data_IF_594466647290
#
_entry.id   IF_594466647290
#
_cell.length_a   1.000
_cell.length_b   1.000
_cell.length_c   1.000
_cell.angle_alpha   90.00
_cell.angle_beta   90.00
_cell.angle_gamma   90.00
#
_symmetry.space_group_name_H-M   'P 1'
#
loop_
_entity.id
_entity.type
_entity.pdbx_description
1 polymer ?
#
# COMPACT_ATOMS: atom_id res chain seq x y z
N UNK A 1 73.15 14.60 -64.17
CA UNK A 1 74.22 15.31 -62.83
C UNK A 1 73.76 16.01 -62.36
N UNK A 2 73.02 16.40 -61.09
CA UNK A 2 72.97 15.59 -59.90
C UNK A 2 71.84 15.04 -59.50
N UNK A 3 71.61 13.65 -58.76
CA UNK A 3 70.51 13.10 -57.76
C UNK A 3 70.53 13.28 -56.64
N UNK A 4 69.94 13.58 -56.04
CA UNK A 4 69.95 13.22 -54.48
C UNK A 4 68.18 12.71 -54.41
N UNK A 5 68.13 12.09 -53.41
CA UNK A 5 66.73 11.10 -53.51
C UNK A 5 66.81 11.06 -52.07
N UNK A 6 65.20 11.51 -52.12
CA UNK A 6 63.95 10.33 -51.08
C UNK A 6 64.50 10.54 -49.68
N UNK A 7 63.03 11.39 -49.03
CA UNK A 7 62.68 10.81 -47.68
C UNK A 7 61.24 10.81 -47.69
N UNK A 8 60.20 9.60 -47.23
CA UNK A 8 59.37 8.77 -47.20
C UNK A 8 58.70 9.82 -45.69
N UNK A 9 57.36 10.26 -46.30
CA UNK A 9 56.43 10.63 -44.80
C UNK A 9 55.34 10.35 -44.91
N UNK A 10 55.14 9.46 -44.14
CA UNK A 10 53.65 9.00 -43.72
C UNK A 10 52.82 10.06 -43.35
N UNK A 11 51.31 10.14 -44.48
CA UNK A 11 50.56 10.86 -44.00
C UNK A 11 49.37 9.81 -43.00
N UNK A 12 49.46 10.15 -42.00
CA UNK A 12 48.28 10.02 -40.52
C UNK A 12 46.97 10.55 -41.56
N UNK A 13 45.97 9.27 -42.03
CA UNK A 13 44.65 10.43 -41.83
C UNK A 13 44.38 10.19 -40.53
N UNK A 14 44.27 11.38 -39.70
CA UNK A 14 43.26 11.46 -38.67
C UNK A 14 42.10 11.60 -39.08
N UNK A 15 41.61 10.68 -38.57
CA UNK A 15 40.25 10.35 -38.38
C UNK A 15 39.50 11.72 -37.49
N UNK A 16 38.36 12.70 -38.15
CA UNK A 16 38.35 14.33 -37.62
C UNK A 16 36.87 13.70 -37.00
N UNK A 17 37.01 12.71 -35.92
CA UNK A 17 35.46 12.74 -34.94
C UNK A 17 35.30 14.08 -34.10
N UNK A 18 34.35 14.58 -33.78
CA UNK A 18 33.81 15.97 -33.12
C UNK A 18 34.02 15.13 -31.57
N UNK A 19 34.69 16.17 -30.38
CA UNK A 19 35.06 16.18 -29.16
C UNK A 19 33.58 16.08 -28.37
N UNK A 20 33.56 14.86 -27.71
CA UNK A 20 32.17 14.24 -27.00
C UNK A 20 33.00 15.22 -25.62
N UNK A 21 31.98 16.62 -26.00
CA UNK A 21 31.42 17.56 -24.97
C UNK A 21 31.11 16.80 -23.07
N UNK A 22 30.64 15.42 -23.22
CA UNK A 22 30.56 15.03 -21.81
C UNK A 22 30.97 14.02 -21.31
N UNK A 23 32.63 13.77 -22.08
CA UNK A 23 33.36 12.99 -21.38
C UNK A 23 33.51 13.80 -19.89
N UNK A 24 33.13 13.03 -18.79
CA UNK A 24 33.12 13.96 -17.26
C UNK A 24 34.27 13.43 -17.00
N UNK A 25 35.62 14.48 -16.70
CA UNK A 25 36.75 14.20 -16.12
C UNK A 25 37.29 13.21 -15.11
N UNK A 26 36.25 13.87 -14.22
CA UNK A 26 36.27 12.80 -12.97
C UNK A 26 35.95 11.09 -13.35
N UNK A 27 35.32 10.60 -14.15
CA UNK A 27 34.96 9.48 -14.98
C UNK A 27 36.77 8.87 -15.31
N UNK A 28 37.05 9.76 -15.94
CA UNK A 28 38.75 9.29 -16.40
C UNK A 28 39.66 9.34 -15.30
N UNK A 29 39.57 9.95 -14.53
CA UNK A 29 40.35 9.90 -13.06
C UNK A 29 39.99 8.51 -12.65
N UNK A 30 38.57 8.21 -12.12
CA UNK A 30 38.06 7.23 -11.34
C UNK A 30 38.63 5.62 -12.14
N UNK A 31 38.66 5.74 -13.49
CA UNK A 31 39.60 4.71 -14.45
C UNK A 31 40.36 4.32 -14.44
N UNK A 32 41.48 5.55 -13.64
CA UNK A 32 43.05 5.24 -13.44
C UNK A 32 43.46 4.61 -12.11
N UNK A 33 42.45 4.51 -11.30
CA UNK A 33 42.18 3.54 -9.76
C UNK A 33 41.89 2.44 -9.85
N UNK A 34 40.85 2.22 -10.74
CA UNK A 34 39.75 0.89 -10.38
C UNK A 34 40.45 -0.09 -11.02
N UNK A 35 39.90 -1.28 -10.76
CA UNK A 35 40.03 -2.55 -11.19
C UNK A 35 40.17 -2.53 -12.63
N UNK A 36 41.68 -2.60 -13.43
CA UNK A 36 41.72 -2.60 -15.32
C UNK A 36 40.94 -3.52 -15.72
N UNK A 37 41.11 -4.88 -14.88
CA UNK A 37 40.01 -6.05 -15.51
C UNK A 37 38.89 -6.06 -16.11
N UNK A 38 38.21 -5.23 -14.65
CA UNK A 38 36.50 -5.31 -14.73
C UNK A 38 36.28 -4.01 -15.79
N UNK A 39 37.15 -2.55 -15.70
CA UNK A 39 36.70 -1.63 -16.10
C UNK A 39 36.95 -2.36 -17.87
N UNK A 40 38.24 -3.23 -18.46
CA UNK A 40 38.58 -3.26 -19.80
C UNK A 40 36.49 -4.74 -19.83
N UNK A 41 36.19 -4.93 -19.03
CA UNK A 41 34.88 -5.74 -19.43
C UNK A 41 33.95 -4.80 -19.89
N UNK A 42 34.02 -3.78 -19.15
CA UNK A 42 32.90 -2.90 -19.21
C UNK A 42 32.83 -2.37 -20.43
N UNK A 43 34.09 -2.35 -21.08
CA UNK A 43 34.33 -0.94 -22.06
C UNK A 43 34.05 -2.48 -23.32
N UNK A 44 34.61 -3.35 -22.91
CA UNK A 44 34.43 -4.46 -24.36
C UNK A 44 32.79 -5.24 -24.45
N UNK A 45 32.67 -4.84 -23.32
CA UNK A 45 30.79 -5.64 -23.19
C UNK A 45 29.81 -4.09 -23.82
N UNK A 46 30.23 -2.87 -23.40
CA UNK A 46 30.11 -1.79 -24.47
C UNK A 46 30.34 -1.92 -25.12
N UNK A 47 31.26 -2.18 -26.12
CA UNK A 47 31.66 -1.97 -27.39
C UNK A 47 30.89 -3.37 -27.93
N UNK A 48 30.44 -3.95 -27.23
CA UNK A 48 29.60 -5.66 -28.34
C UNK A 48 27.97 -4.74 -28.20
N UNK A 49 27.50 -4.39 -27.38
CA UNK A 49 25.92 -3.86 -26.73
C UNK A 49 25.94 -2.57 -27.87
N UNK A 50 27.09 -1.41 -28.13
CA UNK A 50 26.57 -0.26 -28.26
C UNK A 50 26.34 -0.31 -30.47
N UNK A 51 25.41 -0.84 -30.92
CA UNK A 51 25.30 0.09 -32.17
C UNK A 51 25.97 1.16 -32.69
N UNK A 52 26.81 1.40 -33.42
CA UNK A 52 27.25 2.95 -34.15
C UNK A 52 26.45 3.27 -34.50
N UNK A 53 25.55 4.52 -34.53
CA UNK A 53 24.50 5.50 -35.42
C UNK A 53 24.73 5.51 -36.66
N UNK A 54 23.53 4.95 -37.38
CA UNK A 54 23.48 5.05 -38.71
C UNK A 54 23.59 6.50 -38.91
N UNK A 55 23.76 7.12 -40.54
CA UNK A 55 23.75 8.50 -40.98
C UNK A 55 22.17 8.79 -40.51
N UNK A 56 21.83 10.11 -40.10
CA UNK A 56 20.68 10.85 -39.69
C UNK A 56 19.47 11.00 -40.84
N UNK A 57 18.66 10.07 -40.91
CA UNK A 57 18.05 10.28 -41.79
C UNK A 57 16.61 11.48 -41.22
N UNK A 58 16.44 12.47 -41.76
CA UNK A 58 15.78 13.75 -40.71
C UNK A 58 14.11 13.41 -41.08
N UNK A 59 13.99 12.84 -42.33
CA UNK A 59 12.56 12.99 -42.55
C UNK A 59 11.90 11.43 -41.97
N UNK A 60 12.86 10.49 -41.79
CA UNK A 60 12.43 9.00 -41.72
C UNK A 60 12.47 9.45 -39.70
N UNK A 61 13.20 10.21 -38.92
CA UNK A 61 13.36 10.43 -37.34
C UNK A 61 12.24 11.48 -37.28
N UNK A 62 11.67 12.58 -38.14
CA UNK A 62 10.36 13.34 -37.83
C UNK A 62 8.95 12.05 -37.76
N UNK A 63 9.36 11.19 -38.71
CA UNK A 63 8.26 10.26 -38.81
C UNK A 63 7.97 9.68 -37.53
N UNK A 64 9.42 8.78 -37.26
CA UNK A 64 9.42 8.23 -35.73
C UNK A 64 9.09 9.39 -34.65
N UNK A 65 9.72 10.38 -34.53
CA UNK A 65 8.75 11.04 -33.75
C UNK A 65 7.22 11.63 -33.27
N UNK A 66 6.66 11.78 -34.73
CA UNK A 66 5.31 11.96 -35.15
C UNK A 66 4.06 10.53 -34.32
N UNK A 67 5.26 9.27 -34.62
CA UNK A 67 4.41 8.16 -34.34
C UNK A 67 4.68 8.11 -32.76
N UNK A 68 5.97 8.54 -32.25
CA UNK A 68 5.86 8.17 -30.81
C UNK A 68 4.75 9.19 -29.58
N UNK A 69 5.10 10.80 -30.50
CA UNK A 69 3.77 11.32 -30.23
C UNK A 69 2.80 11.31 -29.84
N UNK A 70 2.25 10.44 -31.62
CA UNK A 70 1.16 10.07 -31.45
C UNK A 70 0.66 8.63 -30.82
N UNK A 71 1.34 7.68 -30.15
CA UNK A 71 1.68 6.62 -29.01
C UNK A 71 0.96 7.36 -28.10
N UNK A 72 1.89 8.65 -27.27
CA UNK A 72 1.51 9.62 -26.28
C UNK A 72 0.27 9.44 -25.86
N UNK A 73 -0.33 10.55 -27.32
CA UNK A 73 -1.19 11.31 -27.46
C UNK A 73 -2.55 10.15 -26.88
N UNK A 74 -2.15 8.92 -27.70
CA UNK A 74 -3.60 7.83 -27.92
C UNK A 74 -3.41 7.18 -26.56
N UNK A 75 -2.64 6.92 -25.92
CA UNK A 75 -2.66 6.85 -24.29
C UNK A 75 -3.52 7.22 -23.33
N UNK A 76 -3.11 8.69 -23.65
CA UNK A 76 -4.31 9.97 -22.65
C UNK A 76 -5.69 10.11 -23.12
N UNK A 77 -5.90 9.64 -24.47
CA UNK A 77 -6.92 9.29 -24.91
C UNK A 77 -7.66 8.17 -24.93
N UNK A 78 -7.01 7.41 -24.16
CA UNK A 78 -7.47 5.95 -23.70
C UNK A 78 -8.50 5.80 -22.64
N UNK A 79 -7.70 6.68 -21.75
CA UNK A 79 -8.36 7.24 -20.31
C UNK A 79 -9.72 7.61 -20.60
N UNK A 80 -10.00 8.43 -21.40
CA UNK A 80 -11.45 9.06 -21.81
C UNK A 80 -12.64 7.48 -22.12
N UNK A 81 -12.23 7.01 -22.57
CA UNK A 81 -12.92 5.71 -22.83
C UNK A 81 -13.64 5.59 -22.12
N UNK A 82 -13.88 5.63 -20.52
CA UNK A 82 -14.75 4.79 -19.48
C UNK A 82 -15.59 6.18 -19.41
N UNK A 83 -15.26 6.87 -19.08
CA UNK A 83 -16.12 8.49 -18.85
C UNK A 83 -17.15 8.33 -20.07
N UNK A 84 -16.32 8.89 -21.25
CA UNK A 84 -17.44 8.49 -22.78
C UNK A 84 -18.41 7.56 -22.74
N UNK A 85 -18.20 5.88 -22.63
CA UNK A 85 -18.60 5.11 -22.87
C UNK A 85 -19.82 4.96 -21.56
N UNK A 86 -19.96 5.46 -20.30
CA UNK A 86 -20.96 5.80 -19.26
C UNK A 86 -21.55 6.76 -20.03
N UNK A 87 -21.06 8.20 -20.44
CA UNK A 87 -22.37 8.79 -20.83
C UNK A 87 -22.83 8.44 -22.19
N UNK A 88 -22.40 7.98 -23.40
CA UNK A 88 -23.08 6.93 -24.33
C UNK A 88 -24.14 5.92 -23.97
N UNK A 89 -23.83 5.25 -22.82
CA UNK A 89 -24.77 4.37 -21.85
C UNK A 89 -26.46 5.04 -20.98
N UNK A 90 -25.96 5.75 -21.09
CA UNK A 90 -26.59 6.93 -20.14
C UNK A 90 -28.08 7.48 -20.85
N UNK A 91 -29.44 6.83 -20.24
CA UNK A 91 -30.56 7.23 -21.05
C UNK A 91 -30.92 8.61 -20.65
N UNK A 92 -29.97 9.40 -20.02
CA UNK A 92 -30.24 10.50 -20.12
C UNK A 92 -28.66 11.88 -19.47
N UNK A 93 -28.63 12.74 -20.04
CA UNK A 93 -27.55 13.41 -19.80
C UNK A 93 -28.40 14.56 -19.69
N UNK A 94 -27.82 15.17 -18.68
CA UNK A 94 -28.37 16.68 -17.72
C UNK A 94 -27.33 17.32 -17.96
N UNK A 95 -27.45 18.49 -18.50
CA UNK A 95 -26.09 20.15 -18.55
C UNK A 95 -26.74 21.08 -17.30
N UNK A 96 -25.59 21.81 -16.82
CA UNK A 96 -24.72 21.22 -16.70
C UNK A 96 -24.06 20.25 -16.25
N UNK A 97 -23.02 19.20 -16.52
CA UNK A 97 -22.33 18.55 -15.89
C UNK A 97 -22.08 18.74 -13.97
N UNK A 98 -22.03 17.89 -13.74
CA UNK A 98 -21.82 18.22 -12.16
C UNK A 98 -20.32 18.26 -12.04
N UNK A 99 -19.41 19.77 -11.96
CA UNK A 99 -18.32 19.54 -11.73
C UNK A 99 -17.69 18.88 -10.67
N UNK A 100 -16.85 18.00 -10.11
CA UNK A 100 -16.49 17.19 -9.45
C UNK A 100 -15.47 18.09 -8.45
N UNK A 101 -15.64 19.45 -8.15
CA UNK A 101 -15.32 20.13 -7.15
C UNK A 101 -16.61 19.15 -5.83
N UNK A 102 -15.70 18.64 -5.03
CA UNK A 102 -16.71 17.84 -4.26
C UNK A 102 -16.57 19.56 -3.34
N UNK A 103 -17.49 20.01 -2.92
CA UNK A 103 -18.03 20.71 -2.06
C UNK A 103 -18.30 19.76 -0.76
N UNK A 104 -17.38 19.75 0.17
CA UNK A 104 -17.83 18.65 1.57
C UNK A 104 -18.77 19.65 1.88
N UNK A 105 -19.83 18.62 2.54
CA UNK A 105 -20.69 19.88 3.11
C UNK A 105 -20.68 20.29 4.59
N UNK A 106 -19.38 19.73 4.94
CA UNK A 106 -19.02 20.47 6.20
C UNK A 106 -17.81 21.46 6.02
N UNK A 107 -16.95 21.53 4.99
CA UNK A 107 -15.82 22.73 4.23
C UNK A 107 -15.82 23.39 4.68
N UNK A 108 -14.78 23.75 5.26
CA UNK A 108 -15.14 25.63 5.93
C UNK A 108 -15.28 26.64 5.25
N UNK A 109 -15.18 26.21 3.94
CA UNK A 109 -15.51 26.74 2.26
C UNK A 109 -16.84 26.99 2.47
N UNK A 110 -17.54 25.98 2.78
CA UNK A 110 -19.11 25.24 2.49
C UNK A 110 -19.75 26.00 3.74
N UNK A 111 -19.29 26.72 4.73
CA UNK A 111 -19.56 26.93 6.04
C UNK A 111 -20.08 28.52 6.08
N UNK A 112 -18.73 28.97 5.14
CA UNK A 112 -18.33 30.35 5.28
C UNK A 112 -19.92 30.72 4.26
N UNK A 113 -20.08 30.27 3.02
CA UNK A 113 -20.74 30.60 1.54
C UNK A 113 -22.15 30.44 2.43
N UNK A 114 -23.06 29.58 3.20
CA UNK A 114 -23.84 29.11 3.91
C UNK A 114 -24.37 30.50 5.11
N UNK A 115 -23.15 30.74 5.41
CA UNK A 115 -23.03 32.03 6.96
C UNK A 115 -23.16 33.32 5.68
N UNK A 116 -22.84 33.46 4.54
CA UNK A 116 -22.96 34.40 3.54
C UNK A 116 -24.17 34.61 2.99
N UNK A 117 -24.64 34.06 2.98
CA UNK A 117 -26.24 33.86 2.21
C UNK A 117 -27.69 33.88 3.35
N UNK A 118 -26.80 33.31 4.50
CA UNK A 118 -27.89 33.90 5.90
C UNK A 118 -28.10 35.02 6.30
N UNK A 119 -26.86 36.19 6.12
CA UNK A 119 -26.67 37.44 6.35
C UNK A 119 -26.80 38.03 5.37
N UNK A 120 -27.34 37.57 4.08
CA UNK A 120 -28.29 38.16 2.70
C UNK A 120 -29.17 38.23 2.82
N UNK A 121 -29.84 37.03 3.53
CA UNK A 121 -31.48 36.87 3.55
C UNK A 121 -31.80 37.85 4.85
N UNK A 122 -30.85 37.52 5.59
CA UNK A 122 -31.39 38.88 6.57
C UNK A 122 -31.61 40.24 6.75
N UNK A 123 -30.50 40.36 5.91
CA UNK A 123 -30.88 42.06 5.43
C UNK A 123 -32.10 42.26 4.75
N UNK A 124 -32.13 41.24 3.41
CA UNK A 124 -33.35 41.70 2.95
C UNK A 124 -34.81 41.71 4.22
N UNK A 125 -34.68 41.01 5.02
CA UNK A 125 -35.70 40.67 5.52
C UNK A 125 -36.24 41.50 6.90
N UNK A 126 -36.08 42.57 7.00
CA UNK A 126 -36.26 44.12 7.87
C UNK A 126 -37.32 43.60 8.67
N UNK A 127 -38.07 42.91 8.39
CA UNK A 127 -39.42 42.44 9.32
C UNK A 127 -39.56 41.24 10.12
N UNK A 128 -38.31 40.51 10.18
CA UNK A 128 -37.94 39.60 10.86
C UNK A 128 -37.14 39.74 12.24
N UNK A 129 -37.05 39.04 12.91
CA UNK A 129 -36.15 39.27 14.14
C UNK A 129 -34.82 39.12 14.12
N UNK A 130 -34.22 38.46 12.55
CA UNK A 130 -32.69 38.40 12.69
C UNK A 130 -32.68 39.77 11.63
N UNK A 131 -33.30 40.55 11.05
CA UNK A 131 -33.21 41.75 10.16
C UNK A 131 -33.22 42.79 11.19
N UNK A 132 -34.26 42.72 11.89
CA UNK A 132 -34.28 44.04 13.14
C UNK A 132 -32.98 43.64 14.25
N UNK A 133 -32.68 42.58 14.26
CA UNK A 133 -31.01 42.20 15.14
C UNK A 133 -30.24 43.38 14.37
N UNK A 134 -30.17 42.54 12.89
CA UNK A 134 -28.53 43.17 12.02
C UNK A 134 -28.66 44.94 12.01
N UNK A 135 -30.26 45.36 11.75
CA UNK A 135 -30.54 46.76 11.49
C UNK A 135 -29.99 47.23 13.10
N UNK A 136 -30.18 46.98 13.86
CA UNK A 136 -29.97 47.39 15.09
C UNK A 136 -28.06 47.34 15.80
N UNK A 137 -27.69 46.06 15.48
CA UNK A 137 -26.37 46.36 15.43
C UNK A 137 -25.46 46.67 14.87
N UNK A 138 -25.65 46.90 13.45
CA UNK A 138 -25.10 47.42 12.25
C UNK A 138 -25.42 49.08 11.35
N UNK A 139 -26.51 49.24 12.00
CA UNK A 139 -27.21 50.83 11.30
C UNK A 139 -27.87 51.47 12.14
N UNK A 140 -28.12 51.26 13.93
CA UNK A 140 -28.19 51.84 14.37
C UNK A 140 -26.76 52.09 15.53
N UNK A 141 -26.19 53.16 15.60
CA UNK A 141 -25.15 52.96 16.17
C UNK A 141 -25.73 53.69 17.62
N UNK A 142 -25.58 52.21 18.29
CA UNK A 142 -26.06 52.11 19.29
C UNK A 142 -24.58 52.73 20.66
N UNK A 143 -25.01 53.95 20.97
CA UNK A 143 -23.94 54.68 21.97
C UNK A 143 -23.52 53.52 23.01
N UNK A 144 -22.51 52.94 22.49
CA UNK A 144 -22.27 52.14 24.11
C UNK A 144 -21.52 52.84 25.12
N UNK A 145 -22.60 52.60 25.92
CA UNK A 145 -22.12 52.75 27.32
C UNK A 145 -21.05 51.96 27.65
N UNK A 146 -20.01 52.15 27.75
CA UNK A 146 -18.58 52.09 27.50
C UNK A 146 -18.79 51.06 28.97
N UNK A 147 -19.23 49.98 29.37
CA UNK A 147 -18.77 48.81 30.39
C UNK A 147 -18.02 49.65 31.06
N UNK A 148 -18.04 49.49 32.05
CA UNK A 148 -17.28 49.93 33.51
C UNK A 148 -15.92 48.69 32.91
N UNK A 149 -14.71 48.97 33.14
CA UNK A 149 -13.81 47.81 33.37
C UNK A 149 -13.61 47.01 34.11
N UNK A 150 -14.28 46.69 35.29
CA UNK A 150 -14.49 45.44 35.92
C UNK A 150 -15.52 44.87 35.31
N UNK A 151 -16.77 45.45 34.54
CA UNK A 151 -17.92 44.54 34.01
C UNK A 151 -17.21 43.74 32.89
N UNK A 152 -16.08 44.39 32.27
CA UNK A 152 -15.60 43.79 30.97
C UNK A 152 -14.73 43.06 31.45
N UNK A 153 -13.99 42.42 32.52
CA UNK A 153 -13.63 42.08 33.00
C UNK A 153 -14.15 40.61 33.54
N UNK A 154 -14.95 41.29 34.25
CA UNK A 154 -15.81 39.85 34.72
C UNK A 154 -16.51 39.14 33.22
N UNK A 155 -17.22 39.68 32.10
CA UNK A 155 -17.76 39.32 31.28
C UNK A 155 -16.95 37.99 30.43
N UNK A 156 -15.43 38.98 30.25
CA UNK A 156 -14.69 38.08 29.25
C UNK A 156 -13.90 36.41 31.01
N UNK A 157 -14.29 37.05 31.92
CA UNK A 157 -13.88 35.71 32.53
C UNK A 157 -14.76 34.60 32.58
N UNK A 158 -16.33 35.45 32.70
CA UNK A 158 -16.90 34.14 32.18
C UNK A 158 -17.22 33.70 30.79
N UNK A 159 -16.89 34.54 29.79
CA UNK A 159 -16.99 33.78 28.58
C UNK A 159 -15.59 32.69 28.50
N UNK A 160 -14.47 33.05 29.08
CA UNK A 160 -13.19 31.92 28.80
C UNK A 160 -13.44 30.95 29.90
N UNK A 161 -14.60 31.48 30.78
CA UNK A 161 -15.28 29.40 31.33
C UNK A 161 -16.34 29.05 30.51
N UNK A 162 -16.85 29.58 29.91
CA UNK A 162 -17.62 28.88 29.00
C UNK A 162 -17.20 27.77 28.17
N UNK A 163 -15.88 29.04 27.60
CA UNK A 163 -15.48 28.46 26.09
C UNK A 163 -14.78 27.04 26.67
N UNK A 164 -14.09 27.12 27.82
CA UNK A 164 -13.32 25.77 28.69
C UNK A 164 -14.19 24.97 28.87
N UNK A 165 -15.51 25.39 29.73
CA UNK A 165 -16.79 24.36 29.46
C UNK A 165 -17.23 23.65 28.19
N UNK A 166 -17.56 24.24 26.85
CA UNK A 166 -17.79 23.85 26.00
C UNK A 166 -16.35 23.02 25.46
N UNK A 167 -15.06 23.09 25.79
CA UNK A 167 -13.97 22.67 25.16
C UNK A 167 -14.23 21.35 26.08
N UNK A 168 -14.31 21.28 27.24
CA UNK A 168 -14.23 20.04 27.81
C UNK A 168 -15.72 19.60 27.63
N UNK A 169 -16.50 19.60 27.56
CA UNK A 169 -17.51 18.73 27.19
C UNK A 169 -17.15 18.41 24.95
N UNK A 170 -16.83 18.93 24.45
CA UNK A 170 -16.50 18.38 23.51
C UNK A 170 -14.99 16.84 23.15
N UNK A 171 -14.27 17.12 24.29
CA UNK A 171 -13.31 16.17 25.14
C UNK A 171 -14.19 15.29 25.09
N UNK A 172 -15.01 15.33 26.41
CA UNK A 172 -15.78 14.58 26.69
C UNK A 172 -16.68 13.58 25.99
N UNK A 173 -17.31 14.21 24.99
CA UNK A 173 -17.57 13.47 24.05
C UNK A 173 -17.21 12.41 23.30
N UNK A 174 -15.86 13.07 22.32
CA UNK A 174 -15.21 12.51 21.45
C UNK A 174 -14.30 11.06 22.57
N UNK A 175 -13.58 11.30 23.29
CA UNK A 175 -13.34 10.11 24.70
C UNK A 175 -14.58 9.38 24.77
N UNK A 176 -15.89 9.24 25.13
CA UNK A 176 -16.88 8.39 25.20
C UNK A 176 -16.99 7.59 23.63
N UNK A 177 -16.86 8.61 22.74
CA UNK A 177 -16.94 7.83 21.32
C UNK A 177 -16.27 7.03 21.41
N UNK A 178 -14.37 7.45 21.15
CA UNK A 178 -13.56 6.26 21.33
C UNK A 178 -13.85 5.31 21.70
N UNK A 179 -14.31 5.15 23.29
CA UNK A 179 -14.47 4.48 24.13
C UNK A 179 -15.20 3.27 23.42
N UNK A 180 -16.30 3.44 23.55
CA UNK A 180 -17.68 2.74 22.94
C UNK A 180 -16.87 2.44 21.62
N UNK A 181 -16.57 2.72 20.78
CA UNK A 181 -15.72 1.88 19.29
C UNK A 181 -14.77 1.26 19.69
N UNK A 182 -13.57 1.73 21.20
CA UNK A 182 -12.68 0.60 21.49
C UNK A 182 -13.33 -0.86 21.86
N UNK A 183 -14.40 -0.47 22.62
CA UNK A 183 -15.02 -1.55 23.36
C UNK A 183 -15.51 -2.36 22.42
N UNK A 184 -16.57 -2.08 21.14
CA UNK A 184 -17.06 -2.64 20.13
C UNK A 184 -15.82 -3.48 19.45
N UNK A 185 -14.81 -2.93 19.03
CA UNK A 185 -13.35 -3.57 18.30
C UNK A 185 -12.86 -4.74 19.86
N UNK A 186 -12.52 -4.31 20.67
CA UNK A 186 -12.32 -5.55 21.63
C UNK A 186 -13.53 -6.54 21.87
N UNK A 187 -14.29 -6.61 21.31
CA UNK A 187 -15.66 -7.98 21.73
C UNK A 187 -15.54 -8.58 20.07
N UNK A 188 -15.20 -7.61 19.08
CA UNK A 188 -15.13 -8.16 17.81
C UNK A 188 -14.04 -8.75 17.24
N UNK A 189 -12.87 -8.64 18.25
CA UNK A 189 -11.51 -9.20 17.86
C UNK A 189 -11.51 -10.76 19.40
N UNK A 190 -12.32 -10.36 20.28
CA UNK A 190 -12.37 -11.38 21.34
C UNK A 190 -12.35 -12.92 20.65
N UNK A 191 -12.17 -13.68 21.35
CA UNK A 191 -12.01 -15.21 20.85
C UNK A 191 -13.39 -15.43 20.75
N UNK A 192 -14.50 -15.63 21.76
CA UNK A 192 -15.74 -16.07 21.98
C UNK A 192 -16.33 -15.16 20.87
N UNK A 193 -16.11 -14.18 20.11
CA UNK A 193 -17.25 -13.51 19.58
C UNK A 193 -16.30 -14.10 18.12
N UNK A 194 -15.28 -14.58 17.62
CA UNK A 194 -14.72 -15.24 16.85
C UNK A 194 -15.48 -17.08 17.00
N UNK A 195 -15.42 -18.02 18.43
CA UNK A 195 -16.11 -18.94 18.46
C UNK A 195 -17.67 -18.84 17.73
N UNK A 196 -18.08 -17.57 18.62
CA UNK A 196 -19.59 -17.43 18.10
C UNK A 196 -20.26 -17.49 16.40
N UNK A 197 -19.07 -16.39 15.73
CA UNK A 197 -19.05 -16.41 14.69
C UNK A 197 -19.01 -17.64 13.92
N UNK A 198 -17.83 -18.16 14.31
CA UNK A 198 -17.15 -19.30 13.47
C UNK A 198 -18.28 -20.58 13.71
N UNK A 199 -19.15 -20.71 14.46
CA UNK A 199 -20.16 -21.30 14.66
C UNK A 199 -21.50 -21.00 13.95
N UNK A 200 -21.92 -19.93 13.91
CA UNK A 200 -22.70 -19.63 13.05
C UNK A 200 -22.29 -19.59 11.73
N UNK A 201 -21.20 -19.32 11.03
CA UNK A 201 -20.73 -19.62 9.84
C UNK A 201 -20.94 -21.05 9.31
N UNK A 202 -20.67 -21.87 10.81
CA UNK A 202 -20.74 -23.46 10.27
C UNK A 202 -22.13 -24.21 10.23
N UNK A 203 -22.98 -23.52 11.00
CA UNK A 203 -24.68 -23.47 10.91
C UNK A 203 -25.39 -23.59 9.68
N UNK A 204 -24.91 -21.99 9.05
CA UNK A 204 -25.23 -21.42 7.89
C UNK A 204 -25.42 -22.00 6.56
N UNK A 205 -23.61 -22.84 6.88
CA UNK A 205 -23.13 -23.56 5.58
C UNK A 205 -23.59 -25.21 5.49
N UNK A 206 -24.07 -25.35 7.25
CA UNK A 206 -24.60 -26.90 7.33
C UNK A 206 -26.18 -26.57 6.73
N UNK A 207 -27.02 -25.14 6.67
CA UNK A 207 -27.99 -25.13 5.83
C UNK A 207 -28.35 -25.17 4.90
N UNK A 208 -27.31 -24.23 4.33
CA UNK A 208 -26.98 -24.45 2.62
C UNK A 208 -26.78 -26.09 1.85
N UNK A 209 -25.89 -26.60 2.82
CA UNK A 209 -25.43 -28.12 2.13
C UNK A 209 -26.96 -29.08 2.27
N UNK A 210 -27.99 -28.92 3.33
CA UNK A 210 -29.42 -29.72 3.38
C UNK A 210 -29.81 -29.23 2.70
N UNK A 211 -30.14 -27.85 2.11
CA UNK A 211 -31.05 -27.07 0.70
C UNK A 211 -30.76 -28.32 -0.69
N UNK A 212 -29.18 -27.76 -0.62
CA UNK A 212 -29.03 -28.26 -2.01
C UNK A 212 -28.87 -29.71 -1.90
N UNK A 213 -28.77 -30.30 -1.03
CA UNK A 213 -29.16 -32.12 -1.21
C UNK A 213 -30.31 -32.24 -1.19
N UNK A 214 -31.52 -31.57 -0.68
CA UNK A 214 -33.04 -31.68 -0.98
C UNK A 214 -33.51 -31.03 -2.51
N UNK A 215 -32.83 -29.74 -2.85
CA UNK A 215 -33.47 -29.17 -4.30
C UNK A 215 -32.32 -30.01 -5.46
N UNK A 216 -31.26 -30.17 -5.05
CA UNK A 216 -30.78 -30.12 -6.33
C UNK A 216 -28.90 -31.36 -5.76
N UNK A 217 -29.34 -32.93 -5.80
CA UNK A 217 -28.50 -34.08 -5.29
C UNK A 217 -27.16 -33.66 -6.53
N UNK A 218 -27.29 -33.51 -7.71
CA UNK A 218 -26.45 -32.94 -8.31
C UNK A 218 -25.37 -32.10 -8.02
N UNK A 219 -25.68 -31.17 -7.77
CA UNK A 219 -24.94 -30.00 -7.30
C UNK A 219 -24.46 -29.91 -5.58
N UNK A 220 -25.16 -30.41 -5.15
CA UNK A 220 -24.73 -31.01 -3.63
C UNK A 220 -23.22 -32.15 -4.19
N UNK A 221 -23.61 -33.17 -5.26
CA UNK A 221 -22.16 -34.01 -5.49
C UNK A 221 -20.90 -33.42 -5.19
N UNK A 222 -21.15 -31.96 -6.20
CA UNK A 222 -20.14 -31.76 -7.13
C UNK A 222 -19.56 -30.65 -6.01
N UNK A 223 -20.38 -30.18 -5.05
CA UNK A 223 -19.68 -29.45 -3.87
C UNK A 223 -19.26 -30.00 -2.55
N UNK A 224 -19.43 -31.29 -2.75
CA UNK A 224 -18.72 -32.40 -1.67
C UNK A 224 -16.85 -32.54 -2.31
N UNK A 225 -17.20 -32.79 -3.75
CA UNK A 225 -15.77 -32.92 -4.59
C UNK A 225 -14.72 -31.81 -4.70
N UNK A 226 -15.70 -30.58 -4.75
CA UNK A 226 -14.68 -29.54 -4.71
C UNK A 226 -14.03 -29.23 -3.33
N UNK A 227 -14.82 -29.42 -2.04
CA UNK A 227 -14.38 -29.69 -0.92
C UNK A 227 -13.21 -30.79 -0.65
N UNK A 228 -13.24 -31.69 -1.14
CA UNK A 228 -12.19 -32.71 -1.15
C UNK A 228 -11.02 -32.42 -1.91
N UNK A 229 -11.20 -31.69 -2.95
CA UNK A 229 -10.24 -31.21 -4.52
C UNK A 229 -8.99 -29.95 -3.13
N UNK A 230 -9.85 -29.47 -2.77
CA UNK A 230 -9.66 -27.94 -1.63
C UNK A 230 -8.63 -28.89 -0.78
N UNK A 231 -9.25 -29.91 -0.11
CA UNK A 231 -8.56 -30.83 0.66
C UNK A 231 -7.19 -31.13 0.74
N UNK A 232 -7.11 -31.77 -0.51
CA UNK A 232 -6.09 -32.36 -1.16
C UNK A 232 -4.80 -31.26 -1.60
N UNK A 233 -5.67 -30.40 -2.66
CA UNK A 233 -4.98 -29.26 -2.69
C UNK A 233 -3.90 -28.68 -1.66
N UNK A 234 -4.82 -28.15 -0.34
CA UNK A 234 -4.38 -27.74 0.79
C UNK A 234 -3.12 -28.47 1.16
N UNK A 235 -3.30 -29.67 1.28
CA UNK A 235 -2.35 -30.62 1.71
C UNK A 235 -1.44 -31.24 1.42
N UNK A 236 -1.85 -31.10 -0.33
CA UNK A 236 -0.74 -31.17 -1.16
C UNK A 236 0.70 -30.11 -1.62
N UNK A 237 -0.22 -29.02 -1.37
CA UNK A 237 0.43 -27.22 -1.03
C UNK A 237 1.10 -27.22 0.17
N UNK A 238 0.61 -27.61 1.30
CA UNK A 238 1.29 -28.13 2.86
C UNK A 238 2.84 -28.05 2.39
N UNK A 239 3.80 -27.41 3.29
CA UNK A 239 5.43 -27.14 2.81
C UNK A 239 5.89 -28.55 3.96
N UNK A 240 5.90 -29.86 2.95
CA UNK A 240 5.82 -31.03 3.89
C UNK A 240 7.33 -31.19 2.91
N UNK A 241 7.70 -31.32 2.03
CA UNK A 241 8.99 -31.87 1.14
C UNK A 241 10.44 -31.61 1.63
N UNK A 242 10.54 -30.70 2.82
CA UNK A 242 11.53 -30.29 3.59
C UNK A 242 12.03 -29.20 4.63
N UNK A 243 10.85 -28.61 5.10
CA UNK A 243 10.41 -27.99 5.97
C UNK A 243 9.59 -27.88 7.62
N UNK A 244 9.50 -29.23 7.48
CA UNK A 244 9.03 -29.79 9.19
C UNK A 244 10.12 -29.44 9.80
N UNK A 245 10.15 -29.31 11.59
CA UNK A 245 11.23 -28.79 12.40
C UNK A 245 12.16 -30.36 12.21
N UNK A 246 11.73 -31.64 12.19
CA UNK A 246 12.60 -32.65 11.76
C UNK A 246 13.45 -32.01 10.89
N UNK A 247 13.09 -32.16 9.52
CA UNK A 247 13.79 -32.33 8.56
C UNK A 247 15.00 -30.95 8.46
N UNK A 248 14.73 -30.04 8.61
CA UNK A 248 15.40 -28.88 9.27
C UNK A 248 16.26 -29.43 10.18
N UNK A 249 16.01 -30.04 11.46
CA UNK A 249 17.12 -30.40 12.42
C UNK A 249 18.25 -31.31 11.79
N UNK A 250 17.69 -32.51 10.93
CA UNK A 250 17.94 -33.51 10.35
C UNK A 250 19.23 -32.97 9.50
N UNK A 251 18.82 -31.77 8.64
CA UNK A 251 20.00 -30.73 7.32
C UNK A 251 20.94 -30.63 8.08
N UNK A 252 20.75 -29.35 9.26
CA UNK A 252 21.33 -29.33 10.23
C UNK A 252 22.75 -30.49 10.69
N UNK A 253 22.05 -31.03 11.41
CA UNK A 253 23.05 -33.04 11.89
C UNK A 253 23.87 -33.66 10.35
N UNK A 254 23.26 -33.41 9.77
CA UNK A 254 23.60 -34.12 7.98
C UNK A 254 25.02 -33.75 7.48
N UNK A 255 25.48 -32.50 8.05
CA UNK A 255 27.14 -31.86 8.38
C UNK A 255 28.07 -33.12 8.75
N UNK A 256 27.53 -33.47 10.31
CA UNK A 256 28.32 -34.26 11.46
C UNK A 256 28.10 -35.48 11.01
N UNK A 257 26.50 -36.12 10.96
CA UNK A 257 26.72 -37.27 11.13
C UNK A 257 25.74 -37.93 9.76
N UNK A 258 26.30 -39.65 9.77
CA UNK A 258 26.21 -40.36 8.50
C UNK A 258 24.54 -40.47 8.31
N UNK A 259 24.04 -40.97 9.69
CA UNK A 259 22.52 -41.35 9.74
C UNK A 259 21.69 -40.32 9.68
N UNK A 260 22.37 -39.04 9.60
CA UNK A 260 21.31 -37.76 9.44
C UNK A 260 21.15 -37.28 8.04
N UNK A 261 22.04 -37.88 7.05
CA UNK A 261 22.26 -37.64 5.69
C UNK A 261 21.97 -38.63 5.02
N UNK A 262 21.75 -39.62 5.31
CA UNK A 262 20.94 -41.00 5.44
C UNK A 262 18.98 -40.75 5.18
N UNK A 263 18.90 -40.48 6.53
CA UNK A 263 17.60 -39.86 6.83
C UNK A 263 17.31 -38.58 5.71
N UNK A 264 17.76 -37.92 5.45
CA UNK A 264 17.18 -36.74 4.68
C UNK A 264 17.22 -37.31 3.32
N UNK A 265 18.57 -38.43 2.70
CA UNK A 265 17.97 -38.65 1.57
C UNK A 265 16.79 -39.76 1.36
N UNK A 266 16.43 -40.44 2.55
CA UNK A 266 15.27 -41.10 2.48
C UNK A 266 14.16 -40.35 2.14
N UNK A 267 14.24 -39.00 2.99
CA UNK A 267 13.08 -38.38 3.03
C UNK A 267 12.80 -37.77 1.44
N UNK A 268 13.50 -37.38 1.15
CA UNK A 268 13.88 -36.51 -0.16
C UNK A 268 13.31 -37.94 -1.93
N UNK A 269 13.82 -39.07 -1.17
CA UNK A 269 13.66 -40.05 -1.87
C UNK A 269 12.31 -40.54 -2.27
N UNK A 270 11.55 -41.13 -0.64
CA UNK A 270 9.97 -41.06 -0.74
C UNK A 270 9.24 -39.78 -1.21
N UNK A 271 9.53 -38.71 -0.60
CA UNK A 271 8.98 -37.34 -1.75
C UNK A 271 9.27 -37.71 -3.26
N UNK A 272 10.34 -38.20 -3.50
CA UNK A 272 10.73 -38.17 -5.47
C UNK A 272 9.32 -39.82 -5.49
N UNK A 273 9.62 -40.70 -4.95
CA UNK A 273 8.64 -41.88 -5.65
C UNK A 273 6.96 -41.46 -5.07
N UNK A 274 6.65 -40.22 -3.94
CA UNK A 274 5.48 -40.20 -4.10
C UNK A 274 4.44 -39.27 -5.18
N UNK A 275 5.72 -38.56 -5.52
CA UNK A 275 5.37 -37.57 -6.40
C UNK A 275 5.79 -38.26 -8.22
N UNK A 276 6.02 -39.25 -7.98
CA UNK A 276 6.82 -40.13 -9.65
C UNK A 276 4.78 -40.18 -9.55
N UNK A 277 4.95 -39.65 -10.86
CA UNK A 277 3.93 -40.03 -11.76
C UNK A 277 3.77 -41.45 -12.67
N UNK A 278 3.52 -42.91 -12.10
CA UNK A 278 3.20 -43.82 -12.71
C UNK A 278 2.26 -43.82 -13.58
N UNK A 279 3.18 -43.20 -15.17
CA UNK A 279 3.01 -43.79 -16.08
C UNK A 279 2.41 -45.40 -16.51
N UNK A 280 0.86 -45.80 -15.47
CA UNK A 280 0.33 -46.78 -16.35
C UNK A 280 -1.29 -46.23 -16.59
N UNK A 281 -1.06 -45.74 -18.06
CA UNK A 281 -1.90 -46.10 -18.83
C UNK A 281 -1.34 -45.30 -20.32
N UNK A 282 -0.38 -46.23 -21.04
CA UNK A 282 -0.25 -45.51 -22.61
C UNK A 282 -1.01 -46.83 -23.25
N UNK A 283 -2.39 -46.91 -23.33
CA UNK A 283 -3.44 -47.23 -24.41
C UNK A 283 -4.31 -46.47 -24.18
N UNK A 284 -4.66 -44.92 -24.42
CA UNK A 284 -5.92 -44.86 -25.24
C UNK A 284 -5.49 -43.24 -25.48
N UNK A 285 -5.28 -43.19 -26.39
CA UNK A 285 -5.39 -42.32 -27.65
C UNK A 285 -6.50 -41.12 -27.20
N UNK A 286 -6.01 -39.67 -26.90
CA UNK A 286 -6.98 -38.31 -26.91
C UNK A 286 -6.72 -37.22 -26.71
N UNK A 287 -6.23 -36.69 -28.12
CA UNK A 287 -5.23 -35.45 -28.42
C UNK A 287 -6.58 -34.30 -27.61
N UNK A 288 -5.95 -33.62 -26.22
CA UNK A 288 -6.31 -32.13 -26.08
C UNK A 288 -5.36 -31.75 -25.11
N UNK A 289 -4.01 -31.52 -25.44
CA UNK A 289 -3.60 -30.16 -24.42
C UNK A 289 -2.76 -29.44 -24.77
N UNK A 290 -3.15 -28.60 -24.93
CA UNK A 290 -2.55 -26.81 -25.23
C UNK A 290 -1.26 -26.86 -24.75
N UNK A 291 0.06 -26.22 -25.33
CA UNK A 291 0.72 -25.91 -24.59
C UNK A 291 1.06 -24.85 -23.32
N UNK A 292 1.68 -25.33 -22.57
CA UNK A 292 2.47 -24.63 -21.53
C UNK A 292 3.66 -24.56 -21.38
N UNK A 293 4.50 -24.35 -22.10
CA UNK A 293 5.91 -23.73 -22.06
C UNK A 293 6.53 -22.80 -21.36
N UNK A 294 6.44 -22.97 -19.67
CA UNK A 294 7.58 -22.27 -19.02
C UNK A 294 8.64 -23.33 -18.08
N UNK A 295 9.42 -24.13 -18.47
CA UNK A 295 10.53 -24.10 -18.10
C UNK A 295 11.05 -23.19 -18.05
N UNK A 296 11.49 -22.65 -17.17
CA UNK A 296 12.58 -21.50 -16.92
C UNK A 296 13.06 -22.51 -15.26
N UNK A 297 14.74 -22.85 -15.75
CA UNK A 297 15.58 -22.95 -15.03
C UNK A 297 16.01 -22.24 -13.98
N UNK A 298 15.72 -22.68 -12.57
CA UNK A 298 16.34 -21.68 -11.64
C UNK A 298 17.48 -22.38 -10.81
N UNK A 299 18.74 -21.92 -11.29
CA UNK A 299 20.08 -21.74 -10.76
C UNK A 299 19.99 -22.10 -9.57
N UNK A 300 20.54 -23.47 -8.57
CA UNK A 300 21.01 -23.58 -7.45
C UNK A 300 21.91 -22.02 -7.54
N UNK A 301 21.58 -20.96 -6.54
CA UNK A 301 22.30 -19.69 -6.07
C UNK A 301 22.16 -19.91 -4.56
N UNK A 302 23.16 -20.88 -3.71
CA UNK A 302 23.48 -20.21 -2.06
C UNK A 302 24.04 -18.99 -2.07
N UNK A 303 22.89 -18.15 -1.56
CA UNK A 303 23.27 -16.82 -1.61
C UNK A 303 22.49 -15.96 0.20
N UNK A 304 23.50 -16.34 1.13
CA UNK A 304 23.22 -16.01 2.42
C UNK A 304 21.82 -14.53 2.38
N UNK A 305 20.53 -15.36 3.01
CA UNK A 305 19.82 -14.28 3.46
C UNK A 305 19.33 -14.55 4.59
N UNK A 306 19.98 -14.58 5.73
CA UNK A 306 19.91 -14.14 6.96
C UNK A 306 20.76 -12.67 7.46
N UNK A 307 20.40 -11.88 6.90
CA UNK A 307 20.44 -10.76 7.38
C UNK A 307 19.81 -9.22 7.20
N UNK A 308 18.88 -8.90 7.99
CA UNK A 308 18.43 -7.39 7.24
C UNK A 308 16.82 -7.27 6.79
N UNK A 309 15.79 -7.94 7.71
CA UNK A 309 14.76 -7.11 7.21
C UNK A 309 13.34 -7.61 8.39
N UNK A 310 14.10 -7.74 9.70
CA UNK A 310 13.30 -7.48 10.98
C UNK A 310 13.63 -6.34 12.08
N UNK A 311 14.62 -5.54 11.56
CA UNK A 311 15.50 -4.76 12.38
C UNK A 311 14.42 -3.10 12.45
N UNK A 312 14.12 -3.05 11.07
CA UNK A 312 13.70 -1.91 11.16
C UNK A 312 11.95 -1.37 11.65
N UNK A 313 11.44 -3.09 11.88
CA UNK A 313 9.68 -2.69 12.10
C UNK A 313 10.36 -2.78 14.28
N UNK A 314 10.95 -3.85 14.29
CA UNK A 314 11.21 -3.91 15.77
C UNK A 314 11.80 -2.66 16.80
N UNK A 315 12.72 -1.64 15.72
CA UNK A 315 13.54 -0.40 16.26
C UNK A 315 12.09 0.92 16.47
N UNK A 316 11.00 0.74 15.65
CA UNK A 316 10.34 1.25 15.42
C UNK A 316 9.08 1.17 16.04
N UNK A 317 8.77 0.21 16.60
CA UNK A 317 8.31 -0.31 17.50
C UNK A 317 9.00 -0.02 19.25
N UNK A 318 10.37 -0.20 18.96
CA UNK A 318 10.97 -0.04 20.42
C UNK A 318 11.04 1.22 20.35
N UNK A 319 11.39 2.55 19.43
CA UNK A 319 11.13 3.78 19.29
C UNK A 319 9.79 4.12 19.86
N UNK A 320 8.49 3.67 19.70
CA UNK A 320 7.46 4.30 19.92
C UNK A 320 7.15 3.88 21.43
N UNK A 321 7.39 2.57 21.72
CA UNK A 321 7.61 1.94 23.06
C UNK A 321 8.46 3.14 24.25
N UNK A 322 9.48 3.54 23.68
CA UNK A 322 10.52 4.42 24.48
C UNK A 322 9.56 6.17 24.58
N UNK A 323 8.87 6.26 23.39
CA UNK A 323 8.32 7.80 22.99
C UNK A 323 6.94 8.03 24.37
N UNK A 324 6.25 6.67 24.37
CA UNK A 324 5.14 6.53 25.55
C UNK A 324 5.40 6.12 26.71
N UNK A 325 6.81 6.18 27.09
CA UNK A 325 6.94 5.63 28.44
C UNK A 325 6.58 6.74 29.61
N UNK A 326 6.61 8.22 29.16
CA UNK A 326 5.61 8.68 29.98
C UNK A 326 4.31 8.19 30.13
N UNK A 327 3.48 7.83 29.33
CA UNK A 327 1.88 7.60 29.67
C UNK A 327 1.60 6.34 30.27
N UNK A 328 2.35 5.72 30.84
CA UNK A 328 2.46 4.04 31.48
C UNK A 328 2.27 4.63 32.70
N UNK A 329 2.88 5.73 33.46
CA UNK A 329 3.34 6.09 34.81
C UNK A 329 1.56 6.69 35.34
N UNK A 330 0.56 7.07 34.97
CA UNK A 330 -0.31 7.30 35.84
C UNK A 330 -1.76 6.78 35.32
N UNK A 331 -1.24 5.54 35.65
CA UNK A 331 -2.40 4.05 36.66
C UNK A 331 -1.94 3.46 37.63
N UNK A 332 -1.15 4.01 38.32
CA UNK A 332 -0.59 3.43 39.63
C UNK A 332 -0.60 4.75 40.60
N UNK A 333 -1.80 4.89 40.88
CA UNK A 333 -2.43 5.48 42.55
C UNK A 333 -3.97 5.66 42.62
N UNK A 334 -4.88 4.61 42.88
CA UNK A 334 -6.00 4.64 43.48
C UNK A 334 -6.33 3.47 43.84
N UNK A 335 -5.68 2.51 44.76
CA UNK A 335 -6.14 2.04 45.50
C UNK A 335 -5.22 2.00 47.03
N UNK A 336 -5.43 2.02 48.31
CA UNK A 336 -5.07 2.11 49.63
C UNK A 336 -5.12 3.85 49.73
N UNK A 337 -6.69 3.90 50.60
CA UNK A 337 -6.68 5.12 51.51
C UNK A 337 -8.62 4.73 51.78
N UNK A 338 -8.13 4.33 53.44
CA UNK A 338 -8.95 4.61 54.14
C UNK A 338 -10.77 4.96 54.15
N UNK A 339 -11.04 3.47 54.46
CA UNK A 339 -12.26 3.27 55.00
C UNK A 339 -12.53 2.16 56.01
N UNK A 340 -12.30 2.60 57.27
CA UNK A 340 -12.74 2.02 58.72
C UNK A 340 -12.06 3.23 59.64
N UNK A 341 -13.43 3.16 60.50
CA UNK A 341 -13.17 4.51 61.37
C UNK A 341 -14.80 4.80 62.05
N UNK A 342 -15.36 3.97 62.71
CA UNK A 342 -16.35 3.97 63.20
C UNK A 342 -15.92 5.00 64.61
N UNK A 343 -16.71 5.74 64.76
CA UNK A 343 -16.61 6.37 66.54
C UNK A 343 -18.01 6.71 67.31
N UNK A 344 -18.15 6.13 68.07
CA UNK A 344 -19.48 6.06 68.94
C UNK A 344 -19.72 7.01 70.00
N UNK A 345 -20.87 7.88 68.96
CA UNK A 345 -21.25 9.01 70.27
C UNK A 345 -22.54 8.68 71.34
N UNK A 346 -22.10 8.00 72.45
CA UNK A 346 -22.59 8.52 73.79
C UNK A 346 -22.97 10.09 74.23
#
# INVERSE_FOLDING_TARGET
>A
MEVSSLQNGMTNFQSNAPPVVDANVWGLIGLKKGNKRKQQKALNNLRRDTKVLDLVDDIHNEKQKRRIAFRGVKRQLTLWKGPVLKNRLADQLIFPLNDTAVTLANSEESEFLRSKEHIRASKIESGSLQGKLYNAIYHNGVDIIKPSLQDKVCTEVRKKLLEKLEQREKERFLLTRFAAKNKRQNKIKSKSFHRHQKNRLLKEYEKEMESMRKNDPRAFAEHIMKAELNRVKERASLRHRGGSKFSRLQKLRAKYDAEARNAVSDMHERSRELTKKNNLDDSSESEDSTVDVTSESESDSDGSLFAGSNSAESESEELSRKRFWWYSVRFISLKDFGTSGTVDFG
#
